data_IF_757662155550
#
_entry.id   IF_757662155550
#
_cell.length_a   1.000
_cell.length_b   1.000
_cell.length_c   1.000
_cell.angle_alpha   90.00
_cell.angle_beta   90.00
_cell.angle_gamma   90.00
#
_symmetry.space_group_name_H-M   'P 1'
#
loop_
_entity.id
_entity.type
_entity.pdbx_description
1 polymer ?
#
# COMPACT_ATOMS: atom_id res chain seq x y z
N UNK A 1 -13.05 1.48 -9.84
CA UNK A 1 -11.83 1.98 -9.68
C UNK A 1 -11.14 1.50 -10.25
N UNK A 2 -9.96 2.05 -11.10
CA UNK A 2 -8.57 1.15 -11.75
C UNK A 2 -7.87 0.16 -10.42
N UNK A 3 -7.49 0.86 -9.34
CA UNK A 3 -6.49 0.27 -8.59
C UNK A 3 -7.27 -0.40 -7.57
N UNK A 4 -8.31 -0.22 -7.29
CA UNK A 4 -9.31 -1.66 -6.09
C UNK A 4 -9.22 -2.81 -7.14
N UNK A 5 -9.98 -2.40 -8.53
CA UNK A 5 -9.97 -3.54 -9.42
C UNK A 5 -8.49 -4.61 -9.37
N UNK A 6 -7.31 -3.69 -9.47
CA UNK A 6 -6.11 -4.58 -9.63
C UNK A 6 -6.12 -5.32 -8.03
N UNK A 7 -6.48 -4.42 -6.99
CA UNK A 7 -6.20 -5.51 -5.78
C UNK A 7 -6.73 -6.48 -5.89
N UNK A 8 -8.52 -6.43 -6.00
CA UNK A 8 -9.38 -6.89 -6.08
C UNK A 8 -8.64 -8.54 -7.31
N UNK A 9 -7.90 -8.41 -8.13
CA UNK A 9 -7.57 -9.42 -8.99
C UNK A 9 -6.55 -9.67 -8.28
N UNK A 10 -5.44 -9.50 -7.50
CA UNK A 10 -4.65 -9.99 -7.10
C UNK A 10 -4.73 -10.73 -5.97
N UNK A 11 -5.87 -10.76 -5.42
CA UNK A 11 -6.34 -10.88 -3.78
C UNK A 11 -7.50 -12.05 -4.15
N UNK A 12 -8.13 -12.26 -5.25
CA UNK A 12 -8.92 -13.34 -5.70
C UNK A 12 -10.14 -13.17 -4.74
N UNK A 13 -10.58 -11.56 -4.35
CA UNK A 13 -11.30 -11.35 -3.67
C UNK A 13 -11.12 -10.48 -2.45
N UNK A 14 -11.82 -9.11 -1.98
CA UNK A 14 -11.44 -8.33 -1.05
C UNK A 14 -11.87 -8.65 0.44
N UNK A 15 -12.78 -9.08 0.21
CA UNK A 15 -13.51 -9.01 1.77
C UNK A 15 -12.69 -9.90 2.61
N UNK A 16 -12.42 -9.37 3.82
CA UNK A 16 -11.88 -10.64 5.00
C UNK A 16 -10.06 -10.83 5.34
N UNK A 17 -9.70 -9.76 3.67
CA UNK A 17 -8.36 -9.16 3.51
C UNK A 17 -7.70 -8.25 4.04
N UNK A 18 -6.73 -7.83 3.95
CA UNK A 18 -5.88 -6.96 4.59
C UNK A 18 -5.31 -6.09 3.60
N UNK A 19 -4.93 -4.94 3.76
CA UNK A 19 -4.25 -3.75 2.56
C UNK A 19 -3.64 -3.00 3.65
N UNK A 20 -2.25 -3.05 3.22
CA UNK A 20 -1.38 -2.23 4.14
C UNK A 20 -1.00 -0.91 2.85
N UNK A 21 -1.47 0.58 3.37
CA UNK A 21 -1.69 1.48 2.03
C UNK A 21 -0.42 1.98 2.77
N UNK A 22 0.27 2.55 1.73
CA UNK A 22 1.40 3.42 2.24
C UNK A 22 1.26 4.78 1.23
N UNK A 23 0.74 5.67 2.14
CA UNK A 23 0.72 6.79 1.56
C UNK A 23 -0.31 7.24 1.15
N UNK A 24 -1.34 8.25 1.55
CA UNK A 24 -2.57 8.89 1.63
C UNK A 24 -2.58 9.86 1.60
N UNK A 25 -1.93 11.06 0.86
CA UNK A 25 -1.56 12.25 0.86
C UNK A 25 -2.14 12.43 -1.06
N UNK A 26 -2.03 14.19 -0.95
CA UNK A 26 -2.80 14.39 -2.66
C UNK A 26 -1.27 13.94 -3.21
N UNK A 27 -0.02 14.57 -2.66
CA UNK A 27 0.62 14.59 -3.12
C UNK A 27 2.04 13.99 -2.70
N UNK A 28 3.58 13.68 -2.98
CA UNK A 28 4.53 13.03 -1.91
C UNK A 28 4.78 14.40 -1.28
N UNK A 29 4.97 13.98 -0.02
CA UNK A 29 6.25 14.29 0.98
C UNK A 29 5.15 15.93 1.43
N UNK A 30 4.03 16.01 1.32
CA UNK A 30 3.10 17.03 1.70
C UNK A 30 2.41 16.23 2.86
N UNK A 31 1.31 17.14 3.48
CA UNK A 31 0.26 16.30 4.34
C UNK A 31 -1.41 16.67 4.45
N UNK A 32 -1.26 17.04 2.87
CA UNK A 32 -2.75 17.23 2.17
C UNK A 32 -3.49 16.22 2.01
N UNK A 33 -4.39 15.73 3.12
CA UNK A 33 -5.51 14.51 2.25
C UNK A 33 -6.58 15.03 1.31
N UNK A 34 -7.07 15.99 1.69
CA UNK A 34 -7.91 16.51 1.07
C UNK A 34 -8.02 16.49 -0.59
N UNK A 35 -9.21 15.86 -1.33
CA UNK A 35 -8.87 15.41 -2.43
C UNK A 35 -8.21 14.25 -3.58
N UNK A 36 -7.22 13.65 -2.13
CA UNK A 36 -6.48 12.28 -2.51
C UNK A 36 -7.46 11.59 -3.06
N UNK A 37 -6.72 10.91 -4.03
CA UNK A 37 -7.47 9.71 -4.69
C UNK A 37 -7.29 8.30 -4.00
N UNK A 38 -6.15 8.52 -3.29
CA UNK A 38 -5.86 7.19 -2.46
C UNK A 38 -6.31 7.35 -1.14
N UNK A 39 -7.22 8.14 -0.71
CA UNK A 39 -8.12 8.45 0.34
C UNK A 39 -9.56 7.77 0.13
N UNK A 40 -9.94 8.11 -1.14
CA UNK A 40 -10.95 7.23 -1.51
C UNK A 40 -11.09 6.02 -2.01
N UNK A 41 -9.64 5.37 -2.56
CA UNK A 41 -9.64 3.99 -2.71
C UNK A 41 -9.69 3.66 -0.53
N UNK A 42 -9.12 4.27 0.08
CA UNK A 42 -9.31 3.34 1.43
C UNK A 42 -10.39 3.64 1.74
N UNK A 43 -11.20 4.41 1.59
CA UNK A 43 -12.78 3.84 1.71
C UNK A 43 -13.82 2.70 0.84
N UNK A 44 -13.05 3.10 -0.67
CA UNK A 44 -13.70 1.93 -1.25
C UNK A 44 -13.23 0.14 -0.84
N UNK A 45 -12.16 -0.11 -0.70
CA UNK A 45 -11.81 -1.16 -0.01
C UNK A 45 -12.19 -1.26 1.61
N UNK A 46 -12.27 -0.32 2.25
CA UNK A 46 -13.40 -0.80 3.57
C UNK A 46 -14.95 -1.11 3.13
N UNK A 47 -15.27 -0.47 2.37
CA UNK A 47 -16.69 -0.74 1.85
C UNK A 47 -17.37 -2.57 1.21
N UNK A 48 -15.93 -2.78 1.04
CA UNK A 48 -15.65 -4.22 0.24
C UNK A 48 -15.27 -5.16 1.40
N UNK A 49 -15.30 -5.18 2.54
CA UNK A 49 -15.17 -5.78 3.32
C UNK A 49 -13.63 -5.72 3.98
N UNK A 50 -12.72 -5.39 3.13
CA UNK A 50 -11.09 -5.17 2.92
C UNK A 50 -10.58 -4.53 4.36
N UNK A 51 -9.77 -5.22 5.52
CA UNK A 51 -9.12 -4.32 6.49
C UNK A 51 -8.00 -3.10 5.81
N UNK A 52 -8.19 -2.30 6.28
CA UNK A 52 -7.16 -1.24 5.91
C UNK A 52 -5.93 -0.36 6.91
N UNK A 53 -4.78 -0.76 7.04
CA UNK A 53 -3.71 -0.29 7.83
C UNK A 53 -2.86 0.94 6.92
N UNK A 54 -2.82 1.94 7.35
CA UNK A 54 -2.65 2.85 6.86
C UNK A 54 -1.00 2.82 7.28
N UNK A 55 -0.25 3.91 6.43
CA UNK A 55 1.11 4.13 6.98
C UNK A 55 1.50 5.40 6.01
N UNK A 56 1.34 6.47 6.73
CA UNK A 56 1.42 7.94 6.12
C UNK A 56 2.30 9.25 7.07
N UNK A 57 3.21 9.12 7.31
CA UNK A 57 4.36 9.99 7.82
C UNK A 57 4.27 11.07 7.99
N UNK A 58 3.76 11.60 6.75
CA UNK A 58 3.73 13.02 6.11
C UNK A 58 2.07 13.65 6.82
N UNK A 59 1.17 12.29 7.65
CA UNK A 59 -0.55 12.69 7.43
C UNK A 59 -1.02 11.91 8.84
N UNK A 60 0.39 11.84 9.79
CA UNK A 60 0.00 11.30 11.15
C UNK A 60 -1.06 12.02 11.74
N UNK A 61 -0.93 13.14 11.68
CA UNK A 61 -2.08 13.57 12.50
C UNK A 61 -3.20 14.44 12.59
N UNK A 62 -3.95 13.80 11.04
CA UNK A 62 -5.05 14.11 10.17
C UNK A 62 -5.80 12.63 9.86
N UNK A 63 -5.05 11.58 11.04
CA UNK A 63 -5.27 10.16 10.35
C UNK A 63 -5.91 9.58 11.75
N UNK A 64 -6.57 9.07 12.42
CA UNK A 64 -7.23 8.29 13.69
C UNK A 64 -5.90 7.85 14.12
N UNK A 65 -5.07 6.76 13.13
CA UNK A 65 -4.53 5.94 13.75
C UNK A 65 -3.26 5.71 12.20
N UNK A 66 -2.05 5.89 12.53
CA UNK A 66 -1.34 5.47 11.53
C UNK A 66 0.07 4.74 12.06
N UNK A 67 0.28 3.22 11.29
CA UNK A 67 1.19 2.55 11.22
C UNK A 67 2.60 2.91 10.69
N UNK A 68 3.44 2.55 11.22
CA UNK A 68 5.01 2.49 11.48
C UNK A 68 5.04 1.31 9.54
N UNK A 69 6.29 2.23 8.91
CA UNK A 69 6.54 1.43 8.32
C UNK A 69 6.48 -0.29 8.00
N UNK A 70 7.56 -0.60 9.27
CA UNK A 70 7.42 -2.38 9.32
C UNK A 70 6.22 -2.34 10.17
N UNK A 71 5.15 -2.21 10.37
CA UNK A 71 4.03 -2.76 11.28
C UNK A 71 2.57 -3.35 10.77
N UNK A 72 2.89 -1.89 9.45
CA UNK A 72 1.52 -2.10 8.95
C UNK A 72 1.90 -3.13 7.89
N UNK A 73 2.16 -3.95 7.33
CA UNK A 73 2.50 -5.08 6.54
C UNK A 73 2.24 -6.61 7.40
N UNK A 74 2.21 -6.21 8.96
CA UNK A 74 2.01 -7.56 9.73
C UNK A 74 0.94 -7.92 9.70
N UNK A 75 0.85 -9.05 9.16
CA UNK A 75 -0.74 -10.16 8.58
C UNK A 75 -1.45 -9.27 7.40
N UNK A 76 -0.59 -8.65 6.45
CA UNK A 76 -1.65 -8.21 5.36
C UNK A 76 -1.26 -9.19 4.24
N UNK A 77 -2.40 -8.74 3.29
CA UNK A 77 -2.27 -9.59 2.13
C UNK A 77 -1.51 -9.12 0.78
N UNK A 78 -1.67 -7.83 0.72
CA UNK A 78 -0.88 -7.14 -0.07
C UNK A 78 -0.30 -6.08 0.73
N UNK A 79 0.97 -5.14 0.12
CA UNK A 79 1.28 -3.99 0.64
C UNK A 79 0.70 -3.01 -0.82
N UNK A 80 0.09 -2.03 -0.47
CA UNK A 80 0.04 -0.85 -1.82
C UNK A 80 1.10 0.59 -1.46
N UNK A 81 1.62 1.07 -2.15
CA UNK A 81 2.76 2.02 -2.68
C UNK A 81 1.42 2.89 -3.08
N UNK A 82 0.69 4.05 -2.63
CA UNK A 82 -0.18 5.01 -3.09
C UNK A 82 0.50 6.17 -3.45
N UNK A 83 1.14 6.51 -2.34
CA UNK A 83 2.08 7.80 -2.36
C UNK A 83 3.56 7.86 -2.36
N UNK A 84 4.18 8.38 -3.27
CA UNK A 84 5.95 7.75 -3.33
C UNK A 84 6.69 8.52 -2.20
N UNK A 85 6.29 8.99 -0.84
CA UNK A 85 6.90 9.85 0.04
C UNK A 85 8.41 9.69 -0.18
N UNK A 86 9.31 10.31 0.58
CA UNK A 86 10.93 10.08 0.41
C UNK A 86 11.08 8.85 1.46
N UNK A 87 10.11 8.64 2.97
CA UNK A 87 10.28 7.62 3.47
C UNK A 87 10.23 6.32 3.15
N UNK A 88 9.39 5.86 1.85
CA UNK A 88 9.07 4.44 1.58
C UNK A 88 10.57 4.59 0.58
N UNK A 89 11.55 5.05 0.23
CA UNK A 89 12.30 4.83 -0.72
C UNK A 89 13.38 3.85 -0.35
N UNK A 90 13.57 4.21 1.08
CA UNK A 90 14.92 2.84 1.02
C UNK A 90 14.26 1.66 2.33
N UNK A 91 12.54 1.29 2.15
CA UNK A 91 12.66 0.21 2.68
C UNK A 91 13.04 -1.10 2.58
N UNK A 92 13.86 -1.82 3.80
CA UNK A 92 14.29 -3.03 3.75
C UNK A 92 12.91 -4.43 3.29
N UNK A 93 12.55 -4.38 2.12
CA UNK A 93 11.60 -5.26 1.85
C UNK A 93 11.54 -6.96 2.33
N UNK A 94 12.66 -7.31 3.07
CA UNK A 94 13.06 -8.45 3.30
C UNK A 94 12.10 -8.58 5.34
N UNK A 95 12.28 -7.08 5.63
CA UNK A 95 11.99 -6.80 7.03
C UNK A 95 10.30 -6.59 6.81
N UNK A 96 10.36 -5.92 5.58
CA UNK A 96 8.22 -5.22 5.47
C UNK A 96 7.74 -6.51 5.16
N UNK A 97 8.28 -7.60 4.43
CA UNK A 97 7.48 -8.49 4.21
C UNK A 97 7.37 -9.96 4.84
N UNK A 98 7.94 -10.03 6.19
CA UNK A 98 8.63 -11.17 6.96
C UNK A 98 7.69 -11.39 7.77
N UNK A 99 6.28 -10.61 7.89
CA UNK A 99 5.06 -11.19 8.72
C UNK A 99 3.59 -11.01 8.01
N UNK A 100 3.87 -10.64 6.74
CA UNK A 100 2.95 -10.63 5.81
C UNK A 100 2.50 -12.08 5.87
N UNK A 101 1.02 -11.75 5.59
CA UNK A 101 0.18 -13.29 5.56
C UNK A 101 0.37 -13.44 4.08
N UNK A 102 0.39 -12.76 2.71
CA UNK A 102 0.81 -12.96 1.44
C UNK A 102 1.53 -12.13 0.93
N UNK A 103 2.76 -12.15 0.78
CA UNK A 103 4.19 -11.44 0.10
C UNK A 103 3.81 -10.73 -1.29
N UNK A 104 2.89 -9.93 -1.47
CA UNK A 104 2.12 -8.96 -2.57
C UNK A 104 2.20 -7.33 -2.68
N UNK A 105 2.87 -7.23 -2.86
CA UNK A 105 3.21 -5.81 -3.42
C UNK A 105 3.05 -5.05 -4.83
N UNK A 106 2.09 -4.13 -4.71
CA UNK A 106 1.60 -3.12 -5.77
C UNK A 106 1.90 -1.91 -5.71
N UNK A 107 3.23 -1.34 -6.65
CA UNK A 107 3.64 -0.29 -6.56
C UNK A 107 3.04 0.89 -8.04
N UNK A 108 2.14 1.85 -7.57
CA UNK A 108 1.04 2.60 -8.13
C UNK A 108 2.05 3.43 -9.04
N UNK A 109 3.53 3.28 -8.39
CA UNK A 109 4.29 5.16 -9.12
C UNK A 109 5.46 4.34 -9.37
N UNK A 110 5.50 3.52 -9.80
CA UNK A 110 6.93 2.71 -10.37
C UNK A 110 8.31 3.01 -9.45
N UNK A 111 7.85 3.37 -8.52
CA UNK A 111 8.88 4.34 -7.39
C UNK A 111 9.68 3.07 -6.71
N UNK A 112 9.72 1.39 -6.29
CA UNK A 112 10.43 0.65 -6.18
C UNK A 112 10.92 -0.21 -7.60
N UNK A 113 11.95 -0.69 -6.99
CA UNK A 113 12.81 -1.61 -7.47
C UNK A 113 12.48 -2.90 -7.75
N UNK A 114 11.84 -3.57 -8.83
CA UNK A 114 11.46 -4.50 -8.91
C UNK A 114 12.43 -5.69 -8.62
N UNK A 115 13.69 -5.75 -8.42
CA UNK A 115 14.76 -6.72 -8.61
C UNK A 115 14.71 -6.91 -7.17
N UNK A 116 14.75 -5.04 -6.65
CA UNK A 116 14.96 -5.98 -4.82
C UNK A 116 13.80 -6.49 -4.05
N UNK A 117 12.44 -6.05 -4.42
CA UNK A 117 11.61 -6.41 -4.16
C UNK A 117 11.24 -7.65 -4.45
N UNK A 118 11.07 -8.94 -5.57
CA UNK A 118 11.36 -10.16 -5.91
C UNK A 118 12.62 -10.95 -4.96
N UNK A 119 14.02 -10.20 -5.01
CA UNK A 119 14.94 -10.88 -4.36
C UNK A 119 14.52 -11.02 -2.81
N UNK A 120 13.58 -9.99 -1.87
CA UNK A 120 12.96 -10.51 -0.90
C UNK A 120 11.97 -11.84 -0.98
N UNK A 121 11.70 -12.12 -1.91
CA UNK A 121 10.77 -13.31 -1.91
C UNK A 121 9.19 -12.40 -2.28
N UNK A 122 9.11 -11.36 -2.44
CA UNK A 122 7.63 -11.09 -2.57
C UNK A 122 6.97 -10.64 -4.06
N UNK A 123 6.06 -10.84 -4.50
CA UNK A 123 5.41 -10.32 -5.64
C UNK A 123 5.41 -9.17 -5.78
N UNK A 124 5.91 -8.73 -7.01
CA UNK A 124 5.78 -7.23 -7.84
C UNK A 124 4.61 -7.36 -8.59
N UNK A 125 3.77 -6.33 -8.29
CA UNK A 125 3.13 -5.78 -9.74
C UNK A 125 2.87 -4.24 -9.90
N UNK A 126 3.16 -3.52 -11.17
CA UNK A 126 3.27 -2.25 -11.21
C UNK A 126 2.08 -1.88 -11.89
N UNK A 127 1.49 -0.47 -11.46
CA UNK A 127 0.00 -0.27 -11.92
C UNK A 127 0.66 0.63 -13.31
N UNK A 128 -0.50 -0.04 -14.27
CA UNK A 128 -0.40 1.09 -15.39
C UNK A 128 0.87 0.19 -16.13
N UNK A 129 1.28 -0.67 -16.09
CA UNK A 129 2.25 -1.62 -16.92
C UNK A 129 1.61 -2.53 -17.73
N UNK A 130 0.35 -2.04 -18.20
CA UNK A 130 -0.21 -2.98 -19.25
C UNK A 130 -0.93 -4.40 -18.58
N UNK A 131 -0.63 -4.50 -17.33
CA UNK A 131 -0.98 -5.34 -16.55
C UNK A 131 -2.87 -5.56 -15.83
#
# INVERSE_FOLDING_TARGET
>A
EFVMNKIDTILGGLEGKTVALYGVTYKPNIDDVRESPIMHLWSMLEEKGATVKVCDPHAKEKLEKSYDIYEAPKGADIVVLGVNHNQFADVDFAKLTAEMNAKNILDTRNFWDKEKVTAAGANYYLLGDGQ
#
